data_IF_550074044191
#
_entry.id   IF_550074044191
#
_cell.length_a   1.000
_cell.length_b   1.000
_cell.length_c   1.000
_cell.angle_alpha   90.00
_cell.angle_beta   90.00
_cell.angle_gamma   90.00
#
_symmetry.space_group_name_H-M   'P 1'
#
loop_
_entity.id
_entity.type
_entity.pdbx_description
1 polymer ?
#
# COMPACT_ATOMS: atom_id res chain seq x y z
N UNK A 1 23.05 3.89 16.53
CA UNK A 1 22.05 3.25 15.24
C UNK A 1 22.85 2.51 14.11
N UNK A 2 23.97 2.16 13.87
CA UNK A 2 24.36 0.72 13.03
C UNK A 2 23.92 -0.62 13.19
N UNK A 3 23.29 -0.90 14.48
CA UNK A 3 22.79 -2.14 14.35
C UNK A 3 21.04 -2.55 14.57
N UNK A 4 20.74 -1.23 14.18
CA UNK A 4 18.63 -0.93 14.05
C UNK A 4 18.67 -0.38 12.34
N UNK A 5 19.54 -0.58 11.44
CA UNK A 5 19.21 -0.31 10.06
C UNK A 5 20.01 -0.82 9.17
N UNK A 6 19.80 -1.84 7.99
CA UNK A 6 20.29 -2.29 7.79
C UNK A 6 19.81 -1.84 6.23
N UNK A 7 20.82 -1.84 5.56
CA UNK A 7 20.67 -1.61 4.13
C UNK A 7 21.36 -2.62 2.87
N UNK A 8 20.00 -2.95 2.42
CA UNK A 8 19.88 -4.17 1.51
C UNK A 8 20.17 -4.34 -0.01
N UNK A 9 21.04 -2.79 -0.20
CA UNK A 9 21.16 -3.02 -1.54
C UNK A 9 19.57 -3.21 -2.41
N UNK A 10 19.61 -2.94 -4.09
CA UNK A 10 19.32 -3.25 -4.65
C UNK A 10 18.84 -5.03 -5.00
N UNK A 11 17.53 -5.79 -4.78
CA UNK A 11 17.09 -6.26 -4.50
C UNK A 11 15.86 -6.64 -5.61
N UNK A 12 15.52 -8.11 -6.37
CA UNK A 12 15.54 -8.67 -7.11
C UNK A 12 14.64 -10.33 -6.72
N UNK A 13 13.41 -10.18 -7.89
CA UNK A 13 12.72 -11.92 -7.62
C UNK A 13 12.79 -12.42 -6.25
N UNK A 14 13.48 -13.59 -6.04
CA UNK A 14 13.65 -13.91 -4.99
C UNK A 14 14.30 -13.85 -3.75
N UNK A 15 15.25 -12.73 -3.72
CA UNK A 15 15.89 -11.90 -3.00
C UNK A 15 15.27 -11.07 -2.38
N UNK A 16 14.66 -10.36 -3.02
CA UNK A 16 13.38 -9.40 -2.48
C UNK A 16 12.21 -10.12 -1.91
N UNK A 17 11.67 -11.32 -2.65
CA UNK A 17 10.86 -11.96 -1.42
C UNK A 17 11.08 -12.16 -0.25
N UNK A 18 12.47 -12.83 0.06
CA UNK A 18 13.42 -13.11 1.43
C UNK A 18 13.13 -11.78 2.30
N UNK A 19 13.24 -10.87 1.84
CA UNK A 19 13.21 -9.52 2.68
C UNK A 19 11.92 -9.03 2.68
N UNK A 20 10.41 -9.60 2.30
CA UNK A 20 9.12 -9.44 2.20
C UNK A 20 8.91 -10.32 3.24
N UNK A 21 9.57 -11.46 3.56
CA UNK A 21 9.50 -12.55 4.93
C UNK A 21 9.48 -12.19 6.11
N UNK A 22 10.69 -10.89 6.27
CA UNK A 22 11.28 -11.11 7.60
C UNK A 22 10.31 -9.53 7.82
N UNK A 23 9.87 -8.71 7.13
CA UNK A 23 9.37 -7.52 7.24
C UNK A 23 7.66 -7.57 8.03
N UNK A 24 7.49 -6.99 8.86
CA UNK A 24 6.21 -6.46 9.52
C UNK A 24 5.52 -5.55 9.34
N UNK A 25 5.60 -4.35 8.67
CA UNK A 25 5.66 -2.98 8.46
C UNK A 25 6.25 -2.74 6.86
N UNK A 26 5.55 -2.35 6.18
CA UNK A 26 6.25 -1.16 5.04
C UNK A 26 6.04 -0.24 4.59
N UNK A 27 6.92 0.85 4.31
CA UNK A 27 6.74 2.06 4.15
C UNK A 27 6.43 2.54 2.22
N UNK A 28 5.55 3.33 2.40
CA UNK A 28 5.17 3.34 0.90
C UNK A 28 5.47 4.84 0.69
N UNK A 29 4.97 5.91 -0.06
CA UNK A 29 5.61 7.06 -0.57
C UNK A 29 4.83 7.80 0.80
N UNK A 30 5.81 8.58 1.64
CA UNK A 30 5.36 9.93 2.65
C UNK A 30 5.81 11.52 2.04
N UNK A 31 6.82 11.43 1.00
CA UNK A 31 6.84 12.70 0.41
C UNK A 31 6.09 13.12 -0.60
N UNK A 32 4.96 12.77 -0.92
CA UNK A 32 3.95 13.01 -1.97
C UNK A 32 3.55 14.94 -2.06
N UNK A 33 3.30 15.11 -1.15
CA UNK A 33 3.23 16.75 -1.02
C UNK A 33 4.20 17.70 -1.48
N UNK A 34 5.40 17.67 -1.50
CA UNK A 34 6.77 17.50 -2.14
C UNK A 34 6.10 18.15 -3.75
N UNK A 35 5.51 17.51 -4.34
CA UNK A 35 5.32 17.72 -5.62
C UNK A 35 3.73 17.97 -6.05
N UNK A 36 3.53 18.46 -4.95
CA UNK A 36 1.44 19.24 -4.96
C UNK A 36 0.49 17.96 -5.12
N UNK A 37 0.94 16.70 -5.25
CA UNK A 37 0.79 16.20 -5.59
C UNK A 37 -0.43 15.41 -4.42
N UNK A 38 -1.76 14.78 -4.02
CA UNK A 38 -2.91 14.49 -2.78
C UNK A 38 -2.86 13.05 -2.83
N UNK A 39 -2.83 12.56 -4.51
CA UNK A 39 -3.37 11.28 -4.64
C UNK A 39 -2.21 10.52 -5.71
N UNK A 40 -2.27 9.39 -5.51
CA UNK A 40 -1.43 8.23 -5.59
C UNK A 40 -1.84 7.23 -5.60
N UNK A 41 -0.95 5.78 -6.73
CA UNK A 41 -1.42 4.96 -6.87
C UNK A 41 0.38 4.25 -7.08
N UNK A 42 0.65 4.26 -6.41
CA UNK A 42 1.99 4.02 -6.28
C UNK A 42 2.04 2.03 -6.40
N UNK A 43 3.11 1.72 -7.08
CA UNK A 43 3.53 0.25 -7.60
C UNK A 43 3.64 -0.47 -6.39
N UNK A 44 4.62 0.00 -5.31
CA UNK A 44 5.05 -0.36 -3.77
C UNK A 44 3.52 -0.95 -3.50
N UNK A 45 2.73 -0.06 -3.02
CA UNK A 45 1.55 -0.39 -2.34
C UNK A 45 0.78 -1.50 -2.99
N UNK A 46 0.53 -1.63 -4.40
CA UNK A 46 0.00 -2.86 -4.89
C UNK A 46 0.98 -3.66 -4.57
N UNK A 47 1.96 -3.87 -4.33
CA UNK A 47 3.27 -5.13 -4.00
C UNK A 47 2.75 -5.61 -2.73
N UNK A 48 2.61 -4.41 -1.86
CA UNK A 48 2.70 -4.76 -0.63
C UNK A 48 1.05 -4.97 0.02
N UNK A 49 0.01 -4.74 -0.78
CA UNK A 49 -1.52 -5.18 -0.96
C UNK A 49 -1.30 -6.46 -1.09
N UNK A 50 -0.57 -7.07 -2.56
CA UNK A 50 -0.74 -8.25 -3.12
C UNK A 50 0.33 -9.46 -2.31
N UNK A 51 1.23 -8.66 -1.45
CA UNK A 51 2.10 -9.91 -1.00
C UNK A 51 1.80 -9.99 0.93
N UNK A 52 0.62 -9.27 1.06
CA UNK A 52 0.13 -8.97 2.49
C UNK A 52 1.25 -8.70 3.51
N UNK A 53 1.52 -7.22 3.45
CA UNK A 53 1.99 -6.61 4.70
C UNK A 53 1.57 -5.18 4.52
N UNK A 54 1.25 -4.95 6.10
CA UNK A 54 0.58 -4.18 6.29
C UNK A 54 1.48 -2.76 5.87
N UNK A 55 0.92 -1.37 5.80
CA UNK A 55 1.89 -0.34 4.96
C UNK A 55 1.88 1.02 5.91
N UNK A 56 2.76 1.99 5.76
CA UNK A 56 2.27 3.32 6.02
C UNK A 56 2.35 4.07 4.47
N UNK A 57 1.28 5.16 4.43
CA UNK A 57 1.35 6.46 3.51
C UNK A 57 1.23 7.66 3.54
N UNK A 58 1.37 8.50 2.77
CA UNK A 58 0.71 10.23 3.29
C UNK A 58 -0.05 10.22 2.51
N UNK A 59 -0.64 9.58 1.57
CA UNK A 59 -1.02 10.08 0.15
C UNK A 59 -2.83 9.48 0.20
N UNK A 60 -3.46 9.98 -1.06
CA UNK A 60 -5.28 9.27 -0.99
C UNK A 60 -4.80 8.23 -1.77
N UNK A 61 -4.68 6.91 -1.60
CA UNK A 61 -4.88 6.46 -2.99
C UNK A 61 -6.59 5.28 -3.28
N UNK A 62 -7.08 5.97 -4.34
CA UNK A 62 -8.32 5.37 -4.52
C UNK A 62 -9.01 4.15 -4.65
N UNK A 63 -7.82 3.26 -4.98
CA UNK A 63 -8.10 1.85 -4.80
C UNK A 63 -8.41 1.41 -3.02
N UNK A 64 -8.34 2.04 -2.48
CA UNK A 64 -7.75 1.80 -0.95
C UNK A 64 -9.15 2.62 -0.24
N UNK A 65 -10.26 1.56 -0.05
CA UNK A 65 -11.18 2.38 1.02
C UNK A 65 -10.74 3.00 2.36
N UNK A 66 -10.93 3.84 2.98
CA UNK A 66 -10.78 4.35 4.30
C UNK A 66 -10.66 3.44 5.15
N UNK A 67 -12.26 2.70 5.41
CA UNK A 67 -11.90 2.20 6.74
C UNK A 67 -11.32 0.54 6.16
N UNK A 68 -10.37 0.66 5.54
CA UNK A 68 -9.72 -0.58 4.84
C UNK A 68 -8.78 -0.58 6.38
N UNK A 69 -8.36 -1.31 7.22
CA UNK A 69 -7.30 -1.21 9.16
C UNK A 69 -5.93 -1.83 8.83
N UNK A 70 -5.57 -2.31 7.29
CA UNK A 70 -4.54 -2.54 7.04
C UNK A 70 -3.42 -1.73 6.40
N UNK A 71 -3.25 -0.31 6.94
CA UNK A 71 -2.40 0.38 6.32
C UNK A 71 -2.90 1.68 7.61
N UNK A 72 -1.78 2.56 7.37
CA UNK A 72 -1.23 3.91 8.48
C UNK A 72 -1.44 4.89 7.54
N UNK A 73 -2.29 5.98 7.24
CA UNK A 73 -2.17 7.32 6.59
C UNK A 73 -1.73 8.28 7.56
N UNK A 74 -0.52 8.84 7.04
CA UNK A 74 -0.37 9.89 7.84
C UNK A 74 -0.31 11.61 7.10
N UNK A 75 0.07 12.53 8.17
CA UNK A 75 0.19 13.71 7.43
C UNK A 75 1.00 13.89 6.22
N UNK A 76 0.72 14.50 5.40
CA UNK A 76 1.46 14.76 4.21
C UNK A 76 2.55 16.12 4.17
N UNK A 77 3.37 16.08 5.26
CA UNK A 77 3.87 17.25 5.61
C UNK A 77 5.17 16.89 5.55
N UNK A 78 6.16 17.47 5.79
CA UNK A 78 7.91 17.03 6.69
C UNK A 78 8.26 16.78 7.48
N UNK A 79 6.99 16.46 9.10
CA UNK A 79 7.30 17.09 10.15
C UNK A 79 7.83 15.35 10.47
N UNK A 80 8.56 14.65 11.29
CA UNK A 80 8.69 13.86 11.76
C UNK A 80 8.28 13.08 11.70
N UNK A 81 7.97 11.52 11.72
CA UNK A 81 7.08 10.44 11.80
C UNK A 81 7.19 10.14 12.82
N UNK A 82 5.93 10.10 13.79
CA UNK A 82 5.84 9.79 15.45
C UNK A 82 5.89 8.18 14.93
N UNK A 83 7.11 7.63 15.56
CA UNK A 83 7.13 5.96 15.92
C UNK A 83 5.75 5.32 16.63
N UNK A 84 6.09 5.86 17.58
CA UNK A 84 4.99 5.52 18.26
C UNK A 84 3.69 5.00 18.20
N UNK A 85 2.95 5.88 16.96
CA UNK A 85 2.13 5.71 16.18
C UNK A 85 2.08 4.04 15.08
N UNK A 86 3.54 4.28 14.53
CA UNK A 86 2.94 3.59 13.84
C UNK A 86 3.90 1.91 14.37
N UNK A 87 4.27 1.61 15.66
CA UNK A 87 4.35 0.65 16.61
C UNK A 87 2.96 -0.06 17.04
N UNK A 88 2.38 1.02 17.78
CA UNK A 88 0.87 1.42 18.16
C UNK A 88 0.19 0.13 16.54
N UNK A 89 0.18 0.85 15.81
CA UNK A 89 -0.27 0.09 14.42
C UNK A 89 0.17 -0.92 13.84
N UNK A 90 0.77 -1.22 14.52
CA UNK A 90 1.82 -2.47 13.92
C UNK A 90 1.12 -3.68 14.79
N UNK A 91 1.31 -3.24 16.38
CA UNK A 91 0.58 -4.44 17.14
C UNK A 91 -1.19 -4.42 16.96
N UNK A 92 -1.66 -3.43 16.77
CA UNK A 92 -3.31 -3.37 16.67
C UNK A 92 -3.40 -3.93 15.60
N UNK A 93 -2.98 -4.00 14.52
CA UNK A 93 -2.81 -5.30 13.29
C UNK A 93 -2.86 -6.58 13.80
N UNK A 94 -1.82 -6.91 14.55
CA UNK A 94 -1.33 -8.30 14.43
C UNK A 94 -1.99 -8.60 15.40
N UNK A 95 -2.61 -7.81 16.99
CA UNK A 95 -3.09 -8.74 17.54
C UNK A 95 -4.60 -8.65 17.09
N UNK A 96 -5.31 -8.01 16.45
CA UNK A 96 -6.74 -8.28 15.86
C UNK A 96 -6.38 -9.52 14.85
N UNK A 97 -5.99 -8.87 13.91
CA UNK A 97 -5.72 -10.02 12.46
C UNK A 97 -5.26 -11.05 12.79
N UNK A 98 -4.15 -11.30 13.17
CA UNK A 98 -2.85 -11.94 13.02
C UNK A 98 -2.53 -12.88 11.93
N UNK A 99 -2.18 -14.16 11.84
CA UNK A 99 -2.09 -14.68 10.18
C UNK A 99 -3.07 -14.44 9.51
N UNK A 100 -3.96 -14.30 9.65
CA UNK A 100 -4.82 -13.22 8.52
C UNK A 100 -4.79 -12.25 7.88
N UNK A 101 -3.65 -11.23 8.26
CA UNK A 101 -3.43 -10.51 7.75
C UNK A 101 -2.97 -10.57 6.25
N UNK A 102 -2.37 -11.71 5.69
CA UNK A 102 -1.66 -11.76 4.26
C UNK A 102 -3.04 -11.88 3.55
N UNK A 103 -3.59 -12.70 3.68
CA UNK A 103 -5.21 -13.70 3.18
C UNK A 103 -6.09 -12.09 2.83
N UNK A 104 -6.33 -11.18 3.85
CA UNK A 104 -7.10 -10.07 3.99
C UNK A 104 -6.93 -9.42 2.97
N UNK A 105 -5.38 -8.62 2.64
CA UNK A 105 -4.71 -7.98 2.11
C UNK A 105 -4.74 -8.24 0.31
N UNK A 106 -4.60 -9.65 0.18
CA UNK A 106 -4.09 -10.18 -0.96
C UNK A 106 -6.05 -10.49 -1.89
N UNK A 107 -6.62 -10.98 -0.96
CA UNK A 107 -7.85 -10.99 -1.41
C UNK A 107 -8.32 -9.26 -1.69
N UNK A 108 -8.37 -8.16 -0.89
CA UNK A 108 -8.59 -6.73 -1.30
C UNK A 108 -7.48 -6.95 -2.48
N UNK A 109 -6.68 -6.94 -2.77
CA UNK A 109 -6.12 -6.59 -4.31
C UNK A 109 -6.72 -7.37 -5.47
N UNK A 110 -7.18 -8.40 -5.26
CA UNK A 110 -7.43 -9.61 -6.20
C UNK A 110 -8.75 -8.88 -6.89
N UNK A 111 -9.46 -8.01 -5.97
CA UNK A 111 -10.94 -7.72 -5.62
C UNK A 111 -11.01 -6.11 -6.52
N UNK A 112 -9.71 -5.42 -6.02
CA UNK A 112 -9.81 -3.82 -5.81
C UNK A 112 -8.95 -3.52 -7.31
N UNK A 113 -7.65 -4.00 -7.11
CA UNK A 113 -5.94 -4.00 -7.40
C UNK A 113 -5.81 -4.60 -9.12
N UNK A 114 -6.38 -5.95 -8.78
CA UNK A 114 -5.97 -6.72 -10.16
C UNK A 114 -6.07 -6.25 -11.28
N UNK A 115 -4.85 -6.03 -12.37
CA UNK A 115 -5.00 -5.71 -13.81
C UNK A 115 -6.33 -6.25 -14.85
N UNK A 116 -7.00 -7.12 -14.13
CA UNK A 116 -8.16 -7.82 -14.59
C UNK A 116 -9.29 -6.71 -14.75
N UNK A 117 -9.34 -6.07 -13.52
CA UNK A 117 -10.50 -5.71 -12.21
C UNK A 117 -10.24 -3.88 -13.25
N UNK A 118 -9.29 -3.45 -13.28
CA UNK A 118 -8.75 -2.02 -14.51
C UNK A 118 -9.20 -1.86 -15.50
N UNK A 119 -8.62 -3.04 -16.21
CA UNK A 119 -9.13 -3.50 -17.32
C UNK A 119 -10.62 -3.37 -17.82
N UNK A 120 -11.00 -3.89 -17.48
CA UNK A 120 -12.58 -3.86 -17.60
C UNK A 120 -13.43 -2.48 -16.69
N UNK A 121 -12.88 -2.12 -16.04
CA UNK A 121 -13.24 -0.15 -15.73
C UNK A 121 -12.95 0.42 -16.78
N UNK A 122 -11.76 0.59 -17.20
CA UNK A 122 -11.27 1.19 -18.45
C UNK A 122 -12.39 1.08 -20.05
N UNK A 123 -12.67 -0.69 -19.84
CA UNK A 123 -13.13 -0.63 -21.44
C UNK A 123 -14.87 -0.34 -21.06
N UNK A 124 -15.35 -0.61 -19.94
CA UNK A 124 -16.53 -0.02 -19.50
C UNK A 124 -16.60 1.51 -19.56
N UNK A 125 -15.68 2.17 -19.51
CA UNK A 125 -15.67 3.79 -19.77
C UNK A 125 -15.75 3.90 -20.69
N UNK A 126 -14.66 3.30 -21.63
CA UNK A 126 -14.73 3.86 -23.07
C UNK A 126 -15.95 3.63 -23.92
N UNK A 127 -16.81 2.61 -23.36
CA UNK A 127 -18.13 1.63 -24.38
C UNK A 127 -19.01 2.75 -24.17
N UNK A 128 -18.95 3.04 -23.02
CA UNK A 128 -19.97 4.43 -22.30
C UNK A 128 -19.85 5.38 -22.79
N UNK A 129 -18.67 6.29 -23.35
CA UNK A 129 -18.53 7.45 -23.95
C UNK A 129 -18.34 7.29 -25.30
N UNK A 130 -18.43 6.41 -26.04
CA UNK A 130 -18.72 5.53 -27.40
C UNK A 130 -20.35 5.55 -27.53
N UNK A 131 -21.14 5.09 -26.33
CA UNK A 131 -22.62 5.36 -26.88
C UNK A 131 -23.15 6.85 -26.43
N UNK A 132 -22.34 7.23 -25.44
CA UNK A 132 -23.05 8.44 -25.29
C UNK A 132 -22.88 10.29 -26.37
N UNK A 133 -22.33 9.32 -27.42
CA UNK A 133 -22.07 10.67 -28.63
C UNK A 133 -23.22 9.97 -29.78
N UNK A 134 -23.80 9.70 -29.75
CA UNK A 134 -25.37 8.89 -30.68
C UNK A 134 -26.47 9.55 -30.04
#
# INVERSE_FOLDING_TARGET
MENNVIFHGLKYGKELDKVFDEVHIAIGTLGIHRKNLKYGSTLKVREYMARGVPFVISYIDEDIEEEFPLFLKLQPDDNPVNMDKVIEFAKRVYEKYGRAVPSIMRNYALRKMDYKVKVNKLLNFVLNLLNSRK
#
